data_IF_791672396134
#
_entry.id   IF_791672396134
#
_cell.length_a   1.000
_cell.length_b   1.000
_cell.length_c   1.000
_cell.angle_alpha   90.00
_cell.angle_beta   90.00
_cell.angle_gamma   90.00
#
_symmetry.space_group_name_H-M   'P 1'
#
loop_
_entity.id
_entity.type
_entity.pdbx_description
1 polymer ?
#
# COMPACT_ATOMS: atom_id res chain seq x y z
N UNK A 1 7.60 -14.31 -12.56
CA UNK A 1 8.34 -13.20 -12.06
C UNK A 1 8.01 -14.26 -10.18
N UNK A 2 8.77 -12.94 -9.44
CA UNK A 2 8.17 -13.80 -8.14
C UNK A 2 6.97 -12.97 -7.81
N UNK A 3 6.60 -13.82 -6.74
CA UNK A 3 5.62 -13.09 -6.71
C UNK A 3 5.32 -11.81 -5.51
N UNK A 4 4.80 -10.99 -5.45
CA UNK A 4 5.05 -9.50 -5.05
C UNK A 4 4.56 -9.76 -3.71
N UNK A 5 5.73 -9.44 -2.96
CA UNK A 5 5.59 -9.28 -1.11
C UNK A 5 5.98 -8.11 -0.61
N UNK A 6 4.94 -7.78 0.46
CA UNK A 6 5.29 -6.09 1.00
C UNK A 6 4.85 -6.19 2.45
N UNK A 7 6.33 -5.82 2.97
CA UNK A 7 6.33 -6.04 4.69
C UNK A 7 5.72 -4.30 4.93
N UNK A 8 4.87 -4.34 5.81
CA UNK A 8 4.53 -3.11 6.31
C UNK A 8 5.27 -3.00 8.25
N UNK A 9 5.82 -1.94 8.25
CA UNK A 9 6.87 -1.99 10.19
C UNK A 9 6.91 -0.80 10.19
N UNK A 10 7.16 -0.64 11.62
CA UNK A 10 7.75 0.82 11.81
C UNK A 10 8.28 0.65 13.43
N UNK A 11 8.83 2.39 13.33
CA UNK A 11 9.37 2.68 14.61
C UNK A 11 8.42 3.91 15.58
N UNK A 12 8.72 4.51 16.28
CA UNK A 12 8.27 5.45 17.48
C UNK A 12 8.20 6.63 16.21
N UNK A 13 8.91 6.92 15.44
CA UNK A 13 9.19 7.87 14.46
C UNK A 13 8.58 7.54 13.16
N UNK A 14 9.05 6.22 12.49
CA UNK A 14 8.72 6.23 11.14
C UNK A 14 8.25 5.15 10.85
N UNK A 15 7.50 4.89 9.85
CA UNK A 15 7.13 3.70 8.78
C UNK A 15 7.54 3.24 7.76
N UNK A 16 7.90 2.28 7.72
CA UNK A 16 8.70 1.81 6.58
C UNK A 16 7.95 0.35 5.92
N UNK A 17 7.74 0.88 4.31
CA UNK A 17 7.16 -0.22 3.40
C UNK A 17 8.37 -0.54 2.84
N UNK A 18 8.66 -1.94 3.20
CA UNK A 18 9.59 -2.59 2.35
C UNK A 18 8.85 -3.76 1.62
N UNK A 19 9.85 -4.11 -0.09
CA UNK A 19 8.97 -5.02 -0.67
C UNK A 19 9.37 -5.51 -1.78
N UNK A 20 9.45 -7.01 -2.26
CA UNK A 20 10.70 -7.07 -3.32
C UNK A 20 10.35 -6.20 -4.64
N UNK A 21 11.02 -6.56 -5.43
CA UNK A 21 10.83 -5.87 -6.70
C UNK A 21 8.98 -6.09 -7.48
N UNK A 22 8.65 -7.28 -7.46
CA UNK A 22 6.77 -7.20 -7.74
C UNK A 22 6.47 -6.44 -6.87
N UNK A 23 6.53 -6.49 -5.24
CA UNK A 23 5.48 -5.83 -4.10
C UNK A 23 5.59 -4.32 -4.87
N UNK A 24 7.14 -3.81 -4.42
CA UNK A 24 6.83 -2.12 -5.38
C UNK A 24 6.33 -1.98 -6.53
N UNK A 25 6.45 -2.82 -7.34
CA UNK A 25 5.63 -2.43 -8.44
C UNK A 25 3.87 -2.49 -8.33
N UNK A 26 3.20 -3.40 -7.87
CA UNK A 26 1.98 -3.32 -7.48
C UNK A 26 1.49 -2.92 -6.56
N UNK A 27 2.10 -2.23 -5.55
CA UNK A 27 2.16 -1.05 -4.63
C UNK A 27 1.89 0.48 -6.08
N UNK A 28 2.93 0.46 -6.56
CA UNK A 28 2.67 1.71 -7.42
C UNK A 28 1.61 1.67 -8.31
N UNK A 29 1.29 0.71 -8.86
CA UNK A 29 0.46 0.18 -9.96
C UNK A 29 -1.33 1.02 -9.12
N UNK A 30 -1.33 -0.07 -7.67
CA UNK A 30 -2.34 0.74 -6.90
C UNK A 30 -2.08 2.49 -6.26
N UNK A 31 -0.99 3.06 -6.28
CA UNK A 31 -1.45 4.32 -5.95
C UNK A 31 -1.64 4.86 -7.79
N UNK A 32 -1.15 4.42 -8.60
CA UNK A 32 -1.58 5.31 -10.02
C UNK A 32 -3.12 5.08 -9.86
N UNK A 33 -3.59 3.90 -9.82
CA UNK A 33 -5.36 3.61 -9.67
C UNK A 33 -5.90 4.87 -8.90
N UNK A 34 -5.28 4.92 -7.64
CA UNK A 34 -5.83 6.21 -6.51
C UNK A 34 -5.88 7.37 -7.17
N UNK A 35 -4.79 7.77 -8.34
CA UNK A 35 -4.27 8.65 -8.85
C UNK A 35 -5.58 9.28 -10.06
N UNK A 36 -6.11 8.33 -10.55
CA UNK A 36 -6.83 7.93 -11.78
C UNK A 36 -7.94 9.36 -11.95
N UNK A 37 -7.94 10.26 -12.75
CA UNK A 37 -8.70 11.58 -12.35
C UNK A 37 -10.07 11.29 -12.53
N UNK A 38 -10.77 10.25 -12.60
CA UNK A 38 -12.23 9.69 -12.61
C UNK A 38 -12.29 8.90 -11.30
N UNK A 39 -11.78 8.84 -10.83
CA UNK A 39 -11.50 8.02 -9.40
C UNK A 39 -12.24 9.13 -8.53
N UNK A 40 -13.87 8.80 -7.86
CA UNK A 40 -14.04 9.29 -6.76
C UNK A 40 -13.41 9.98 -5.49
N UNK A 41 -13.17 11.28 -5.37
CA UNK A 41 -12.66 11.14 -3.58
C UNK A 41 -13.22 10.39 -2.56
N UNK A 42 -12.50 10.52 -1.67
CA UNK A 42 -13.07 9.39 -0.24
C UNK A 42 -12.41 8.12 -0.27
N UNK A 43 -11.83 7.49 -1.81
CA UNK A 43 -11.67 6.05 -2.50
C UNK A 43 -10.43 6.27 -1.04
N UNK A 44 -10.63 4.75 -0.51
CA UNK A 44 -9.80 4.39 -0.03
C UNK A 44 -9.32 2.49 0.07
N UNK A 45 -8.23 1.86 -0.13
CA UNK A 45 -7.81 0.47 -0.23
C UNK A 45 -7.24 -0.03 1.23
N UNK A 46 -7.79 -0.93 1.76
CA UNK A 46 -7.29 -1.81 3.34
C UNK A 46 -6.27 -2.81 3.08
N UNK A 47 -5.09 -3.02 3.61
CA UNK A 47 -3.63 -3.61 3.57
C UNK A 47 -3.53 -4.34 4.65
N UNK A 48 -4.48 -5.79 4.89
CA UNK A 48 -3.78 -6.12 5.92
C UNK A 48 -2.61 -8.05 5.66
N UNK A 49 -2.52 -7.97 7.09
CA UNK A 49 -1.27 -8.93 7.25
C UNK A 49 -1.98 -10.11 7.33
N UNK A 50 -1.33 -10.75 6.38
CA UNK A 50 -1.55 -12.69 5.87
C UNK A 50 -2.57 -12.53 4.60
N UNK A 51 -2.77 -11.21 4.17
CA UNK A 51 -3.77 -11.25 3.05
C UNK A 51 -3.22 -10.47 1.75
N UNK A 52 -3.03 -9.19 1.74
CA UNK A 52 -1.88 -8.47 1.04
C UNK A 52 -0.58 -7.92 1.38
N UNK A 53 -0.67 -8.27 2.54
CA UNK A 53 0.44 -8.17 3.34
C UNK A 53 1.17 -9.34 3.74
N UNK A 54 2.60 -9.13 3.64
CA UNK A 54 3.25 -10.75 4.43
C UNK A 54 3.08 -10.38 5.98
N UNK A 55 2.73 -11.49 6.51
CA UNK A 55 2.82 -11.95 8.18
C UNK A 55 3.47 -11.29 9.12
N UNK A 56 2.51 -10.96 9.74
CA UNK A 56 3.51 -10.00 11.14
C UNK A 56 3.24 -8.16 10.70
N UNK A 57 2.78 -7.86 9.41
CA UNK A 57 2.72 -6.31 9.01
C UNK A 57 1.94 -5.68 9.83
N UNK A 58 2.33 -4.07 10.02
CA UNK A 58 1.20 -3.43 10.48
C UNK A 58 0.04 -2.86 9.12
N UNK A 59 -1.28 -2.84 9.55
CA UNK A 59 -1.78 -2.51 8.69
C UNK A 59 -1.66 -1.21 7.84
N UNK A 60 -1.72 -1.15 6.46
CA UNK A 60 -1.81 -0.43 5.62
C UNK A 60 -3.06 0.56 4.81
N UNK A 61 -3.03 1.78 4.98
CA UNK A 61 -4.31 2.09 4.30
C UNK A 61 -3.60 2.97 3.11
N UNK A 62 -3.93 3.02 1.48
CA UNK A 62 -4.07 3.82 0.80
C UNK A 62 -4.95 4.65 0.60
N UNK A 63 -5.04 5.97 0.52
CA UNK A 63 -6.39 6.66 0.11
C UNK A 63 -6.16 7.99 -0.90
N UNK A 64 -7.02 8.34 -1.72
CA UNK A 64 -7.44 9.55 -2.09
C UNK A 64 -8.23 10.29 -1.34
N UNK A 65 -7.29 11.29 -0.96
CA UNK A 65 -7.92 12.98 -0.46
C UNK A 65 -7.53 13.71 -0.82
N UNK A 66 -8.39 14.89 -2.06
CA UNK A 66 -7.85 16.07 -2.63
C UNK A 66 -8.04 16.80 -1.77
N UNK A 67 -7.87 16.98 -0.18
CA UNK A 67 -8.36 18.26 0.60
C UNK A 67 -6.85 17.97 1.72
N UNK A 68 -6.08 16.93 1.25
CA UNK A 68 -4.43 17.36 1.62
C UNK A 68 -3.46 18.33 1.01
#
# INVERSE_FOLDING_TARGET
>A
MDEPRIKVYGSATEITVAANAAGLRALAERLLGLADPELRDGYHEHLESGINLEDGSISLILARDERL
#
